data_IF_244250988737
#
_entry.id   IF_244250988737
#
_cell.length_a   1.000
_cell.length_b   1.000
_cell.length_c   1.000
_cell.angle_alpha   90.00
_cell.angle_beta   90.00
_cell.angle_gamma   90.00
#
_symmetry.space_group_name_H-M   'P 1'
#
loop_
_entity.id
_entity.type
_entity.pdbx_description
1 polymer ?
#
# COMPACT_ATOMS: atom_id res chain seq x y z
N UNK A 1 -18.73 7.45 -4.36
CA UNK A 1 -19.28 7.01 -3.00
C UNK A 1 -19.76 5.90 -2.62
N UNK A 2 -20.26 5.06 -1.32
CA UNK A 2 -19.58 3.59 -1.01
C UNK A 2 -20.93 3.48 -0.16
N UNK A 3 -21.43 2.58 0.37
CA UNK A 3 -22.40 2.23 1.56
C UNK A 3 -21.99 2.60 3.13
N UNK A 4 -22.07 3.50 3.48
CA UNK A 4 -21.42 3.71 4.88
C UNK A 4 -21.74 2.58 5.47
N UNK A 5 -20.04 2.18 5.94
CA UNK A 5 -19.37 1.30 6.47
C UNK A 5 -19.00 1.30 7.83
N UNK A 6 -19.64 1.40 8.83
CA UNK A 6 -18.83 1.80 10.52
C UNK A 6 -17.46 1.26 10.38
N UNK A 7 -16.98 0.22 9.97
CA UNK A 7 -16.45 -0.71 10.04
C UNK A 7 -14.59 -0.21 9.73
N UNK A 8 -15.19 -0.02 8.53
CA UNK A 8 -14.05 1.55 7.82
C UNK A 8 -13.12 2.72 8.83
N UNK A 9 -13.93 4.05 9.33
CA UNK A 9 -13.61 4.85 10.21
C UNK A 9 -13.10 3.86 11.53
N UNK A 10 -13.59 2.99 12.15
CA UNK A 10 -13.50 1.80 13.24
C UNK A 10 -12.15 1.01 13.10
N UNK A 11 -11.55 0.49 11.57
CA UNK A 11 -9.95 -0.13 11.19
C UNK A 11 -9.20 1.25 11.14
N UNK A 12 -9.34 2.24 10.70
CA UNK A 12 -8.58 3.58 10.20
C UNK A 12 -8.59 3.79 11.92
N UNK A 13 -9.30 4.04 13.21
CA UNK A 13 -9.21 4.60 14.12
C UNK A 13 -8.20 3.60 14.61
N UNK A 14 -8.40 2.32 14.84
CA UNK A 14 -7.93 1.35 15.45
C UNK A 14 -5.73 1.64 14.98
N UNK A 15 -5.66 1.33 13.51
CA UNK A 15 -4.44 1.56 13.36
C UNK A 15 -4.01 2.94 13.60
N UNK A 16 -4.18 4.09 13.93
CA UNK A 16 -4.01 5.15 14.72
C UNK A 16 -3.64 4.67 16.08
N UNK A 17 -4.77 4.09 17.01
CA UNK A 17 -4.46 3.76 18.32
C UNK A 17 -3.26 2.33 18.90
N UNK A 18 -3.02 1.62 17.58
CA UNK A 18 -1.82 0.87 17.12
C UNK A 18 -0.61 1.84 17.01
N UNK A 19 -0.62 2.52 16.37
CA UNK A 19 0.32 3.35 16.34
C UNK A 19 0.88 4.70 17.12
N UNK A 20 0.12 5.21 17.77
CA UNK A 20 0.29 5.24 19.06
C UNK A 20 0.60 4.78 20.50
N UNK A 21 0.07 3.81 20.37
CA UNK A 21 0.74 2.42 21.09
C UNK A 21 1.75 2.05 21.29
N UNK A 22 2.46 1.47 20.26
CA UNK A 22 3.76 0.79 19.92
C UNK A 22 4.65 1.90 19.98
N UNK A 23 4.75 2.93 19.64
CA UNK A 23 5.38 4.23 19.39
C UNK A 23 5.27 4.31 21.06
N UNK A 24 4.94 4.85 21.54
CA UNK A 24 4.79 5.06 23.47
C UNK A 24 5.55 3.83 24.19
N UNK A 25 4.86 2.59 23.77
CA UNK A 25 5.60 1.58 24.81
C UNK A 25 6.90 1.24 24.52
N UNK A 26 7.50 1.63 23.04
CA UNK A 26 9.02 1.18 22.30
C UNK A 26 9.65 2.43 23.49
N UNK A 27 9.27 3.68 23.13
CA UNK A 27 9.87 4.89 24.33
C UNK A 27 10.04 4.54 25.62
N UNK A 28 8.90 4.11 26.40
CA UNK A 28 9.05 3.61 27.31
C UNK A 28 9.70 2.44 28.13
N UNK A 29 10.10 1.78 27.01
CA UNK A 29 11.40 0.50 27.12
C UNK A 29 12.69 1.53 26.89
N UNK A 30 12.76 2.18 26.31
CA UNK A 30 13.91 2.67 25.73
C UNK A 30 14.29 3.62 27.52
N UNK A 31 13.27 4.00 27.99
CA UNK A 31 13.39 4.72 29.15
C UNK A 31 13.71 4.33 30.51
N UNK A 32 13.51 3.48 30.90
CA UNK A 32 14.10 1.83 32.04
C UNK A 32 13.49 1.95 33.20
N UNK A 33 13.63 3.81 33.60
CA UNK A 33 13.38 3.83 34.86
C UNK A 33 11.71 4.61 35.70
N UNK A 34 11.14 4.97 35.00
CA UNK A 34 9.51 5.76 35.59
C UNK A 34 8.64 5.27 35.11
N UNK A 35 8.16 4.15 33.87
CA UNK A 35 7.19 4.01 33.24
C UNK A 35 6.90 2.57 33.02
N UNK A 36 7.74 1.47 33.57
CA UNK A 36 7.54 -0.03 32.94
C UNK A 36 5.96 -0.65 33.39
N UNK A 37 5.65 -0.48 34.70
CA UNK A 37 4.03 -0.74 35.16
C UNK A 37 3.21 -0.28 33.79
N UNK A 38 3.10 1.13 33.66
CA UNK A 38 1.74 1.24 33.26
C UNK A 38 2.44 1.29 31.27
N UNK A 39 3.40 0.58 30.53
CA UNK A 39 3.75 0.57 29.59
C UNK A 39 3.45 -1.41 29.81
N UNK A 40 3.88 -1.64 30.58
CA UNK A 40 3.26 -3.32 30.59
C UNK A 40 1.51 -3.78 30.82
N UNK A 41 0.96 -2.82 31.33
CA UNK A 41 -0.40 -2.82 31.52
C UNK A 41 -1.41 -1.80 30.23
N UNK A 42 -1.00 -1.32 29.43
CA UNK A 42 -0.91 -0.71 28.17
C UNK A 42 -0.68 -1.85 27.35
N UNK A 43 0.37 -2.31 26.92
CA UNK A 43 0.30 -3.61 26.30
C UNK A 43 -0.01 -5.01 26.63
N UNK A 44 -0.52 -5.09 27.50
CA UNK A 44 -1.78 -5.94 28.17
C UNK A 44 -2.80 -5.70 27.71
N UNK A 45 -3.14 -4.68 27.97
CA UNK A 45 -4.76 -4.14 27.09
C UNK A 45 -4.93 -4.49 26.05
N UNK A 46 -4.26 -3.52 25.21
CA UNK A 46 -3.92 -3.66 23.80
C UNK A 46 -4.09 -5.39 22.84
N UNK A 47 -2.66 -5.95 23.74
CA UNK A 47 -2.72 -7.51 23.16
C UNK A 47 -4.10 -8.11 23.44
N UNK A 48 -4.40 -7.71 24.82
CA UNK A 48 -6.04 -8.46 25.05
C UNK A 48 -7.15 -8.08 23.83
N UNK A 49 -7.02 -6.80 23.83
CA UNK A 49 -8.34 -6.05 22.54
C UNK A 49 -7.90 -7.00 21.25
N UNK A 50 -6.54 -6.88 20.92
CA UNK A 50 -6.40 -7.78 19.81
C UNK A 50 -6.25 -8.71 19.26
N UNK A 51 -5.95 -9.57 20.61
CA UNK A 51 -6.39 -11.32 20.51
C UNK A 51 -8.01 -11.30 20.64
N UNK A 52 -8.66 -10.76 21.13
CA UNK A 52 -10.04 -11.06 21.38
C UNK A 52 -10.59 -10.25 20.17
N UNK A 53 -10.23 -9.47 19.08
CA UNK A 53 -10.15 -8.90 18.12
C UNK A 53 -10.11 -9.04 16.72
N UNK A 54 -8.43 -10.36 16.45
CA UNK A 54 -8.04 -10.37 15.31
C UNK A 54 -9.39 -10.76 14.32
N UNK A 55 -9.29 -10.50 13.10
CA UNK A 55 -10.13 -10.75 12.52
C UNK A 55 -10.55 -12.18 12.00
N UNK A 56 -11.60 -12.77 12.17
CA UNK A 56 -11.81 -14.18 11.01
C UNK A 56 -11.87 -13.38 10.20
N UNK A 57 -10.71 -13.53 9.48
CA UNK A 57 -10.14 -13.35 7.56
C UNK A 57 -11.19 -13.55 6.72
N UNK A 58 -11.68 -12.77 6.23
CA UNK A 58 -12.34 -13.38 5.04
C UNK A 58 -13.81 -14.32 4.88
N UNK A 59 -14.91 -13.55 5.43
CA UNK A 59 -15.79 -14.09 4.53
C UNK A 59 -17.25 -14.61 5.12
N UNK A 60 -17.03 -14.16 6.50
CA UNK A 60 -18.72 -14.71 7.43
C UNK A 60 -19.10 -13.81 8.23
N UNK A 61 -19.95 -13.11 8.18
CA UNK A 61 -20.95 -12.97 9.24
C UNK A 61 -20.73 -11.48 9.53
N UNK A 62 -21.28 -10.31 8.67
CA UNK A 62 -21.29 -8.78 9.13
C UNK A 62 -21.82 -8.86 10.81
N UNK A 63 -20.55 -8.69 11.74
CA UNK A 63 -20.42 -8.03 12.96
C UNK A 63 -19.93 -6.54 13.15
N UNK A 64 -21.52 -5.72 12.85
CA UNK A 64 -20.77 -4.69 13.76
C UNK A 64 -20.01 -4.36 14.66
N UNK A 65 -19.30 -3.35 14.65
CA UNK A 65 -18.56 -2.50 15.45
C UNK A 65 -19.65 -2.51 16.98
N UNK A 66 -19.49 -3.10 17.96
CA UNK A 66 -20.39 -3.29 19.08
C UNK A 66 -19.91 -2.44 20.55
N UNK A 67 -21.20 -1.35 21.23
CA UNK A 67 -20.69 -0.63 22.01
C UNK A 67 -19.82 -0.87 23.19
N UNK A 68 -19.49 -2.75 23.24
CA UNK A 68 -18.81 -3.03 24.25
C UNK A 68 -17.35 -2.88 23.64
N UNK A 69 -16.73 -3.21 22.41
CA UNK A 69 -15.41 -2.74 21.55
C UNK A 69 -15.47 -1.28 21.75
N UNK A 70 -15.90 -0.01 21.92
CA UNK A 70 -15.79 0.65 21.97
C UNK A 70 -15.64 1.17 23.42
N UNK A 71 -16.54 0.93 23.97
CA UNK A 71 -15.88 0.74 25.67
C UNK A 71 -14.65 0.03 25.91
N UNK A 72 -14.15 -0.64 25.41
CA UNK A 72 -13.15 -1.24 25.42
C UNK A 72 -11.44 -0.83 25.27
N UNK A 73 -11.84 -0.17 24.04
CA UNK A 73 -10.90 0.94 23.10
C UNK A 73 -11.07 2.25 23.55
N UNK A 74 -12.26 2.93 24.37
CA UNK A 74 -11.93 3.64 25.42
C UNK A 74 -11.00 3.93 26.82
N UNK A 75 -11.10 2.71 27.06
CA UNK A 75 -9.89 2.32 28.11
C UNK A 75 -9.15 2.06 27.88
N UNK A 76 -8.66 1.78 26.74
CA UNK A 76 -7.17 1.70 25.87
C UNK A 76 -6.30 3.07 26.07
N UNK A 77 -7.36 3.85 25.19
CA UNK A 77 -6.88 5.71 24.90
C UNK A 77 -6.84 5.92 26.28
N UNK A 78 -7.38 5.89 27.77
CA UNK A 78 -7.39 6.28 28.58
C UNK A 78 -5.64 5.91 29.41
N UNK A 79 -5.52 4.66 28.95
CA UNK A 79 -4.28 4.04 29.31
C UNK A 79 -3.45 4.69 28.98
N UNK A 80 -3.39 4.71 27.43
CA UNK A 80 -2.13 5.26 26.68
C UNK A 80 -2.11 6.88 26.91
N UNK A 81 -3.26 7.29 27.36
CA UNK A 81 -2.70 8.84 27.53
C UNK A 81 -2.38 9.09 29.27
N UNK A 82 -2.45 8.08 29.83
CA UNK A 82 -1.76 7.77 31.32
C UNK A 82 -0.52 7.83 30.76
N UNK A 83 -0.40 7.07 29.97
CA UNK A 83 1.40 6.58 29.70
C UNK A 83 2.04 8.14 28.82
N UNK A 84 1.34 8.50 28.81
CA UNK A 84 1.35 10.06 27.23
C UNK A 84 2.13 10.97 28.08
N UNK A 85 1.33 11.25 29.20
CA UNK A 85 1.84 12.18 30.42
C UNK A 85 3.08 11.84 30.98
N UNK A 86 3.56 10.93 31.28
CA UNK A 86 4.54 10.50 31.93
C UNK A 86 5.79 10.66 30.96
N UNK A 87 5.95 10.12 29.82
CA UNK A 87 6.39 9.97 29.00
C UNK A 87 6.61 11.25 27.84
N UNK A 88 5.67 12.01 27.53
CA UNK A 88 5.82 12.88 26.86
C UNK A 88 5.85 12.67 25.45
N UNK A 89 6.63 11.57 24.49
CA UNK A 89 6.80 11.10 23.75
C UNK A 89 5.87 11.09 22.27
N UNK A 90 4.84 11.10 22.55
CA UNK A 90 3.38 11.19 21.74
C UNK A 90 3.06 12.92 21.58
N UNK A 91 3.12 13.27 20.85
CA UNK A 91 2.76 14.94 20.55
C UNK A 91 1.24 15.01 21.47
N UNK A 92 1.07 15.61 22.38
CA UNK A 92 -0.25 16.66 22.72
C UNK A 92 -0.99 16.71 21.75
N UNK A 93 -0.78 17.55 20.75
CA UNK A 93 -1.83 18.19 19.42
C UNK A 93 -2.05 16.42 19.14
N UNK A 94 -1.69 15.68 18.19
CA UNK A 94 -1.99 14.54 17.85
C UNK A 94 -2.40 13.73 18.47
N UNK A 95 -2.11 13.33 19.68
CA UNK A 95 -2.95 12.95 20.77
C UNK A 95 -4.38 13.34 21.17
N UNK A 96 -4.55 14.24 21.29
CA UNK A 96 -5.65 14.98 21.26
C UNK A 96 -6.94 15.23 19.38
N UNK A 97 -6.04 14.56 18.97
CA UNK A 97 -7.02 14.93 17.47
C UNK A 97 -7.58 13.36 17.53
N UNK A 98 -6.34 12.28 17.94
CA UNK A 98 -6.74 10.98 18.24
C UNK A 98 -8.22 10.59 18.87
N UNK A 99 -8.16 11.29 20.06
CA UNK A 99 -9.15 11.42 21.20
C UNK A 99 -10.45 11.75 20.84
N UNK A 100 -10.20 13.28 19.70
CA UNK A 100 -11.50 13.99 19.53
C UNK A 100 -12.06 12.95 18.45
N UNK A 101 -11.30 12.24 17.31
CA UNK A 101 -11.70 11.54 16.01
C UNK A 101 -12.55 10.04 17.12
N UNK A 102 -11.99 9.70 17.78
CA UNK A 102 -12.69 8.56 19.02
C UNK A 102 -13.58 8.83 19.12
N UNK A 103 -13.73 10.06 19.39
CA UNK A 103 -15.30 11.11 20.27
C UNK A 103 -16.38 10.64 19.26
N UNK A 104 -15.73 11.20 18.17
CA UNK A 104 -16.93 11.76 16.71
C UNK A 104 -17.34 10.14 16.50
N UNK A 105 -16.33 9.12 16.42
CA UNK A 105 -16.68 7.96 16.39
C UNK A 105 -17.95 7.51 17.00
N UNK A 106 -17.67 7.52 18.17
CA UNK A 106 -18.54 6.48 19.19
C UNK A 106 -19.69 7.57 19.33
N UNK A 107 -19.69 8.62 19.20
CA UNK A 107 -20.98 10.09 18.64
C UNK A 107 -22.14 9.13 17.50
N UNK A 108 -21.35 9.01 16.57
CA UNK A 108 -21.62 8.37 15.54
C UNK A 108 -22.01 6.98 15.49
N UNK A 109 -21.44 6.06 16.41
CA UNK A 109 -21.85 4.98 16.65
C UNK A 109 -23.31 4.44 17.16
N UNK A 110 -23.66 5.58 18.49
CA UNK A 110 -24.51 5.79 19.14
C UNK A 110 -25.59 6.60 18.64
N UNK A 111 -25.55 7.20 17.29
CA UNK A 111 -26.66 7.45 16.05
C UNK A 111 -27.03 6.85 15.16
N UNK A 112 -25.92 5.89 15.19
CA UNK A 112 -26.09 4.67 13.93
C UNK A 112 -27.08 3.46 14.22
N UNK A 113 -26.82 3.20 15.75
CA UNK A 113 -27.37 2.00 16.92
C UNK A 113 -28.89 2.20 16.87
N UNK A 114 -29.33 3.55 16.78
CA UNK A 114 -31.22 4.61 16.99
C UNK A 114 -31.37 4.33 15.80
N UNK A 115 -30.62 4.89 14.45
CA UNK A 115 -31.28 4.56 13.19
C UNK A 115 -31.27 3.90 12.34
N UNK A 116 -32.31 2.76 12.01
CA UNK A 116 -32.37 1.80 10.84
C UNK A 116 -31.62 2.62 9.82
N UNK A 117 -30.06 2.24 9.62
CA UNK A 117 -29.14 3.17 8.65
C UNK A 117 -28.85 2.45 7.22
N UNK A 118 -30.28 1.66 6.68
CA UNK A 118 -30.07 0.97 5.83
C UNK A 118 -29.65 2.27 4.30
N UNK A 119 -28.95 2.20 3.71
CA UNK A 119 -28.94 2.81 2.65
C UNK A 119 -28.41 4.22 2.66
N UNK A 120 -27.28 4.87 3.48
CA UNK A 120 -26.63 5.84 3.28
C UNK A 120 -25.31 5.59 2.81
N UNK A 121 -24.98 6.40 1.69
CA UNK A 121 -23.74 6.55 1.34
C UNK A 121 -23.04 7.51 1.40
N UNK A 122 -21.66 7.68 1.73
CA UNK A 122 -20.78 8.38 2.48
C UNK A 122 -19.38 8.64 1.17
N UNK A 123 -18.76 9.78 0.64
CA UNK A 123 -17.91 9.70 0.08
C UNK A 123 -16.62 9.34 0.58
N UNK A 124 -15.83 8.54 -0.12
CA UNK A 124 -14.95 7.54 0.51
C UNK A 124 -13.89 8.55 -0.50
N UNK A 125 -12.52 9.01 -0.06
CA UNK A 125 -11.57 9.43 -0.99
C UNK A 125 -10.64 7.83 -1.79
N UNK A 126 -11.03 8.11 -2.81
CA UNK A 126 -10.02 7.06 -3.91
C UNK A 126 -8.20 7.05 -3.83
N UNK A 127 -7.61 6.35 -3.84
CA UNK A 127 -6.43 5.98 -3.86
C UNK A 127 -5.37 7.13 -4.20
N UNK A 128 -5.57 7.71 -5.44
CA UNK A 128 -5.09 9.26 -6.21
C UNK A 128 -5.07 10.33 -5.22
N UNK A 129 -6.53 10.36 -4.49
CA UNK A 129 -7.14 11.64 -3.34
C UNK A 129 -6.04 11.10 -2.27
N UNK A 130 -5.85 10.26 -1.74
CA UNK A 130 -5.57 10.30 -0.64
C UNK A 130 -3.57 10.37 -0.85
N UNK A 131 -3.11 9.51 -1.61
CA UNK A 131 -1.85 9.88 -2.29
C UNK A 131 -1.31 11.68 -2.25
N UNK A 132 -1.80 12.26 -3.27
CA UNK A 132 -1.92 13.51 -3.03
C UNK A 132 -2.10 14.45 -1.71
N UNK A 133 -2.86 14.15 -0.99
CA UNK A 133 -2.88 14.64 0.15
C UNK A 133 -1.68 14.40 1.47
N UNK A 134 -1.08 12.82 0.95
CA UNK A 134 -0.26 12.59 1.66
C UNK A 134 1.38 12.81 1.44
N UNK A 135 1.24 13.21 -0.11
CA UNK A 135 2.65 13.31 -0.56
C UNK A 135 2.96 11.66 -0.97
N UNK A 136 2.57 10.80 -0.82
CA UNK A 136 2.80 9.98 -1.56
C UNK A 136 3.32 9.14 -2.90
N UNK A 137 3.76 8.61 -3.38
CA UNK A 137 4.46 8.39 -4.61
C UNK A 137 3.50 7.07 -5.27
N UNK A 138 2.48 7.43 -6.61
CA UNK A 138 1.79 6.44 -6.86
C UNK A 138 2.26 6.15 -8.44
N UNK A 139 2.24 4.74 -8.17
CA UNK A 139 2.38 4.10 -9.89
C UNK A 139 0.98 3.48 -10.16
N UNK A 140 0.74 4.43 -11.45
CA UNK A 140 -0.41 3.57 -12.70
C UNK A 140 0.07 2.30 -13.40
N UNK A 141 -0.31 1.03 -12.99
CA UNK A 141 0.14 0.58 -14.02
C UNK A 141 -0.75 0.34 -14.91
N UNK A 142 -0.08 -0.02 -16.52
CA UNK A 142 -0.85 -0.29 -17.39
C UNK A 142 -1.84 0.99 -18.05
N UNK A 143 -1.56 2.27 -17.75
CA UNK A 143 -2.84 2.90 -18.42
C UNK A 143 -3.23 2.90 -19.36
N UNK A 144 -2.58 2.11 -20.53
CA UNK A 144 -3.35 2.08 -21.74
C UNK A 144 -4.35 1.36 -21.99
N UNK A 145 -4.42 0.47 -20.78
CA UNK A 145 -5.67 -0.10 -20.84
C UNK A 145 -7.16 0.52 -20.81
N UNK A 146 -6.83 1.14 -19.79
CA UNK A 146 -8.11 2.57 -20.09
C UNK A 146 -8.64 3.36 -20.72
N UNK A 147 -9.78 3.51 -21.04
CA UNK A 147 -10.20 4.78 -21.75
C UNK A 147 -8.97 6.05 -21.21
N UNK A 148 -8.53 6.67 -22.94
CA UNK A 148 -7.93 7.89 -22.59
C UNK A 148 -8.71 9.05 -22.25
N UNK A 149 -10.13 8.99 -21.96
CA UNK A 149 -11.19 10.00 -21.23
C UNK A 149 -10.54 9.97 -20.03
N UNK A 150 -10.79 8.77 -19.46
CA UNK A 150 -10.28 8.73 -18.22
C UNK A 150 -9.10 9.22 -17.26
N UNK A 151 -8.14 9.25 -18.17
CA UNK A 151 -6.54 9.66 -18.08
C UNK A 151 -6.97 11.17 -17.94
N UNK A 152 -7.58 11.71 -19.15
CA UNK A 152 -8.00 12.86 -19.82
C UNK A 152 -8.02 13.66 -18.69
N UNK A 153 -8.71 13.26 -17.49
CA UNK A 153 -9.54 14.28 -16.31
C UNK A 153 -8.43 14.76 -15.32
N UNK A 154 -7.08 13.42 -15.41
CA UNK A 154 -6.14 13.74 -14.59
C UNK A 154 -5.05 15.32 -15.43
N UNK A 155 -5.62 15.54 -16.48
CA UNK A 155 -4.85 16.72 -17.37
C UNK A 155 -4.51 17.74 -16.10
N UNK A 156 -5.89 18.30 -16.06
CA UNK A 156 -5.46 19.76 -15.10
C UNK A 156 -4.34 19.75 -13.88
N UNK A 157 -4.55 18.36 -13.18
CA UNK A 157 -4.14 18.06 -11.98
C UNK A 157 -2.73 17.99 -12.83
N UNK A 158 -2.07 17.88 -14.02
CA UNK A 158 -0.95 17.39 -14.53
C UNK A 158 0.16 18.83 -14.81
N UNK A 159 -0.60 20.05 -14.77
CA UNK A 159 -0.54 21.00 -15.41
C UNK A 159 0.85 21.93 -14.26
N UNK A 160 1.31 22.84 -14.69
CA UNK A 160 1.95 23.73 -13.70
C UNK A 160 0.81 24.67 -12.99
N UNK A 161 1.17 23.85 -11.26
CA UNK A 161 0.28 24.30 -10.54
C UNK A 161 -0.60 23.39 -10.65
N UNK A 162 -1.47 22.68 -11.30
CA UNK A 162 -2.40 21.76 -10.82
C UNK A 162 -3.38 21.01 -9.96
N UNK A 163 -4.35 21.46 -9.62
CA UNK A 163 -5.40 20.95 -8.72
C UNK A 163 -5.99 19.91 -9.25
N UNK A 164 -6.50 18.73 -8.47
CA UNK A 164 -7.75 17.66 -8.73
C UNK A 164 -9.43 18.31 -8.41
N UNK A 165 -9.83 19.03 -9.33
CA UNK A 165 -10.76 19.02 -9.06
C UNK A 165 -12.19 17.62 -9.10
N UNK A 166 -13.29 17.93 -7.71
CA UNK A 166 -13.44 16.56 -7.13
C UNK A 166 -15.00 17.14 -7.85
N UNK A 167 -15.61 17.15 -9.32
CA UNK A 167 -16.80 17.60 -9.60
C UNK A 167 -17.65 17.02 -8.99
N UNK A 168 -17.36 14.80 -9.11
CA UNK A 168 -18.13 14.02 -8.60
C UNK A 168 -18.62 13.78 -6.90
N UNK A 169 -17.56 14.59 -6.07
CA UNK A 169 -18.21 14.87 -4.94
C UNK A 169 -19.53 15.79 -4.63
N UNK A 170 -19.63 16.19 -5.61
CA UNK A 170 -20.77 17.72 -5.50
C UNK A 170 -20.34 18.74 -4.63
N UNK A 171 -21.13 19.92 -4.60
CA UNK A 171 -20.63 20.96 -4.12
C UNK A 171 -20.50 20.71 -2.70
N UNK A 172 -19.65 21.43 -1.77
CA UNK A 172 -19.54 21.40 -0.54
C UNK A 172 -19.16 23.00 0.00
N UNK A 173 -20.35 23.19 0.90
CA UNK A 173 -20.25 24.97 1.31
C UNK A 173 -20.34 25.47 0.26
N UNK A 174 -20.66 25.46 -0.85
CA UNK A 174 -21.19 26.45 -2.30
C UNK A 174 -19.96 26.71 -2.89
N UNK A 175 -18.78 25.16 -3.00
CA UNK A 175 -17.96 25.39 -3.72
C UNK A 175 -17.48 23.46 -3.77
N UNK A 176 -17.19 23.42 -5.41
CA UNK A 176 -16.72 22.38 -5.49
C UNK A 176 -15.20 21.43 -4.96
N UNK A 177 -15.03 20.87 -4.40
CA UNK A 177 -13.84 20.93 -3.82
C UNK A 177 -12.51 20.35 -4.47
N UNK A 178 -11.59 21.02 -4.52
CA UNK A 178 -10.45 21.12 -5.02
C UNK A 178 -9.24 20.57 -4.22
N UNK A 179 -8.34 19.94 -4.97
CA UNK A 179 -7.02 19.26 -4.09
C UNK A 179 -5.71 19.57 -4.75
N UNK A 180 -5.06 20.27 -3.73
CA UNK A 180 -3.80 20.76 -4.27
C UNK A 180 -3.35 19.23 -4.43
N UNK A 181 -1.95 18.94 -4.70
CA UNK A 181 -0.77 18.18 -4.63
C UNK A 181 0.13 18.32 -3.58
N UNK A 182 0.29 17.83 -2.58
CA UNK A 182 1.78 17.56 -1.68
C UNK A 182 2.80 18.21 -2.37
N UNK A 183 3.68 18.88 -2.00
CA UNK A 183 4.83 18.97 -2.46
C UNK A 183 5.63 17.75 -2.94
N UNK A 184 5.78 16.97 -2.18
CA UNK A 184 6.55 15.32 -2.42
C UNK A 184 5.80 14.31 -3.49
N UNK A 185 4.38 14.67 -3.62
CA UNK A 185 3.57 13.83 -4.49
C UNK A 185 4.12 13.61 -5.67
N UNK A 186 4.26 12.63 -6.45
CA UNK A 186 4.87 11.86 -7.44
C UNK A 186 3.32 11.12 -8.32
N UNK A 187 3.52 11.02 -9.77
CA UNK A 187 3.18 9.97 -10.12
C UNK A 187 4.01 9.61 -11.35
N UNK A 188 3.53 8.08 -11.51
CA UNK A 188 4.54 7.41 -12.24
C UNK A 188 2.97 6.45 -13.21
N UNK A 189 2.92 6.70 -14.55
CA UNK A 189 2.75 5.47 -15.50
C UNK A 189 3.58 4.98 -16.30
N UNK A 190 3.27 3.14 -15.84
CA UNK A 190 3.66 2.90 -16.93
C UNK A 190 2.61 2.06 -18.30
N UNK A 191 3.04 1.53 -19.47
CA UNK A 191 2.44 1.15 -20.48
C UNK A 191 3.46 0.39 -21.24
N UNK A 192 2.41 -0.70 -21.67
CA UNK A 192 2.88 -1.22 -22.81
C UNK A 192 1.85 -0.95 -24.65
N UNK A 193 2.83 -0.65 -25.35
CA UNK A 193 2.56 0.08 -27.02
C UNK A 193 2.00 -0.74 -27.41
N UNK A 194 1.75 -2.05 -27.14
CA UNK A 194 1.41 -3.52 -27.73
C UNK A 194 -0.13 -3.64 -27.40
N UNK A 195 -0.63 -2.43 -26.22
CA UNK A 195 -2.13 -2.87 -25.83
C UNK A 195 -2.59 -1.41 -26.30
N UNK A 196 -1.96 -0.42 -26.90
CA UNK A 196 -2.08 0.48 -27.31
C UNK A 196 -1.67 1.79 -26.90
N UNK A 197 -1.97 3.23 -27.19
CA UNK A 197 -1.36 4.62 -26.84
C UNK A 197 -1.81 5.60 -25.90
N UNK A 198 -1.71 6.34 -24.82
CA UNK A 198 -2.04 6.96 -24.13
C UNK A 198 -2.68 8.37 -25.33
N UNK A 199 -3.30 9.48 -24.71
CA UNK A 199 -3.52 10.25 -25.17
C UNK A 199 -2.19 11.53 -25.31
N UNK A 200 -2.09 12.35 -26.33
CA UNK A 200 -1.28 13.04 -26.66
C UNK A 200 -1.26 14.46 -25.64
N UNK A 201 -2.38 14.62 -24.90
CA UNK A 201 -2.26 15.28 -24.13
C UNK A 201 -1.56 14.99 -22.67
N UNK A 202 -1.79 13.95 -22.54
CA UNK A 202 -1.61 13.32 -21.26
C UNK A 202 0.38 12.75 -21.46
N UNK A 203 0.82 12.18 -22.83
CA UNK A 203 1.90 12.47 -22.80
C UNK A 203 2.79 14.02 -22.94
N UNK A 204 2.24 14.64 -22.93
CA UNK A 204 3.11 16.50 -23.25
C UNK A 204 3.06 16.77 -22.18
N UNK A 205 2.78 16.36 -20.91
CA UNK A 205 2.61 16.69 -19.43
C UNK A 205 3.66 16.01 -18.85
N UNK A 206 4.10 15.01 -19.12
CA UNK A 206 5.11 13.81 -18.78
C UNK A 206 6.25 14.03 -19.20
N UNK A 207 7.52 13.01 -18.78
CA UNK A 207 8.26 12.74 -19.47
C UNK A 207 8.47 11.03 -19.49
N UNK A 208 8.06 10.99 -20.68
CA UNK A 208 8.37 9.71 -21.04
C UNK A 208 9.43 8.88 -21.62
N UNK A 209 9.21 7.67 -21.08
CA UNK A 209 11.00 6.96 -20.72
C UNK A 209 10.76 5.61 -21.54
N UNK A 210 11.27 5.35 -22.60
CA UNK A 210 11.08 4.01 -23.73
C UNK A 210 11.94 3.40 -23.22
N UNK A 211 11.41 1.74 -22.48
CA UNK A 211 12.60 0.97 -22.33
C UNK A 211 12.15 -0.41 -23.95
N UNK A 212 13.69 0.17 -24.25
CA UNK A 212 13.61 -0.51 -25.34
C UNK A 212 13.53 -2.46 -24.80
N UNK A 213 12.19 -3.34 -25.66
CA UNK A 213 11.99 -4.70 -25.61
C UNK A 213 13.24 -5.45 -26.01
N UNK A 214 13.12 -6.84 -25.62
CA UNK A 214 13.93 -7.72 -26.76
C UNK A 214 13.43 -7.99 -28.13
N UNK A 215 12.11 -7.55 -28.86
CA UNK A 215 11.72 -7.33 -29.37
C UNK A 215 12.18 -6.22 -30.58
N UNK A 216 13.46 -5.01 -30.13
CA UNK A 216 13.12 -3.95 -30.69
C UNK A 216 14.85 -4.44 -31.31
N UNK A 217 15.53 -5.69 -31.14
CA UNK A 217 16.65 -6.16 -31.50
C UNK A 217 17.54 -5.83 -30.42
N UNK A 218 17.10 -4.66 -29.23
CA UNK A 218 18.18 -4.61 -28.15
C UNK A 218 17.89 -5.54 -27.11
N UNK A 219 19.33 -6.92 -27.38
CA UNK A 219 18.94 -7.70 -26.68
C UNK A 219 20.43 -7.06 -25.62
N UNK A 220 19.67 -7.12 -24.60
CA UNK A 220 21.00 -7.17 -22.87
C UNK A 220 21.80 -7.98 -23.31
N UNK A 221 23.01 -7.10 -23.17
CA UNK A 221 24.64 -8.40 -23.63
C UNK A 221 24.16 -9.55 -22.20
N UNK A 222 25.23 -10.26 -22.00
CA UNK A 222 25.42 -11.56 -21.84
C UNK A 222 25.73 -10.79 -19.76
N UNK A 223 26.89 -9.92 -19.96
CA UNK A 223 26.94 -8.79 -18.84
C UNK A 223 26.13 -8.37 -18.21
N UNK A 224 25.07 -7.52 -18.68
CA UNK A 224 24.31 -6.90 -18.08
C UNK A 224 23.06 -8.29 -17.28
N UNK A 225 22.40 -9.06 -18.08
CA UNK A 225 22.21 -10.33 -17.87
C UNK A 225 22.72 -11.37 -16.31
N UNK A 226 23.89 -11.20 -16.38
CA UNK A 226 24.43 -11.74 -15.49
C UNK A 226 24.32 -10.87 -14.31
N UNK A 227 24.52 -9.16 -14.18
CA UNK A 227 24.14 -8.25 -13.15
C UNK A 227 22.81 -8.65 -12.57
N UNK A 228 21.54 -8.62 -13.48
CA UNK A 228 20.36 -8.89 -13.33
C UNK A 228 20.65 -10.21 -12.21
N UNK A 229 20.76 -11.05 -12.75
CA UNK A 229 20.50 -12.42 -11.86
C UNK A 229 21.92 -12.25 -10.58
N UNK A 230 22.90 -12.05 -10.72
CA UNK A 230 23.16 -11.85 -9.29
C UNK A 230 22.27 -10.82 -8.09
N UNK A 231 21.77 -9.85 -9.51
CA UNK A 231 21.03 -8.56 -8.31
C UNK A 231 19.49 -9.91 -7.34
N UNK A 232 19.34 -10.77 -8.12
CA UNK A 232 18.19 -12.06 -7.39
C UNK A 232 18.85 -12.74 -6.45
N UNK A 233 20.31 -12.70 -6.38
CA UNK A 233 21.11 -13.47 -5.47
C UNK A 233 21.36 -14.71 -6.03
N UNK A 234 21.06 -15.12 -7.58
CA UNK A 234 22.08 -16.31 -7.98
C UNK A 234 23.69 -16.24 -8.22
N UNK A 235 24.35 -16.39 -7.43
CA UNK A 235 26.17 -16.35 -7.62
C UNK A 235 26.87 -17.20 -8.18
N UNK A 236 27.28 -17.18 -9.16
CA UNK A 236 28.32 -18.19 -9.59
C UNK A 236 28.55 -17.86 -11.61
N UNK A 237 29.57 -17.66 -12.54
CA UNK A 237 29.39 -17.03 -13.46
C UNK A 237 29.07 -18.83 -14.18
N UNK A 238 29.31 -19.69 -13.65
CA UNK A 238 28.92 -21.15 -14.31
C UNK A 238 27.46 -21.46 -14.47
N UNK A 239 26.88 -20.98 -13.32
CA UNK A 239 25.27 -20.98 -12.70
C UNK A 239 24.74 -20.11 -13.71
N UNK A 240 25.09 -18.68 -14.02
CA UNK A 240 24.19 -17.96 -15.06
C UNK A 240 24.17 -18.32 -16.45
N UNK A 241 25.58 -18.71 -16.36
CA UNK A 241 25.99 -19.11 -18.08
C UNK A 241 24.59 -20.25 -18.18
N UNK A 242 25.06 -21.33 -17.63
CA UNK A 242 24.04 -22.82 -17.65
C UNK A 242 22.51 -22.30 -17.72
N UNK A 243 22.15 -21.40 -17.56
CA UNK A 243 21.08 -20.85 -16.93
C UNK A 243 20.40 -19.92 -18.02
N UNK A 244 21.17 -18.78 -18.41
CA UNK A 244 21.49 -18.14 -19.71
C UNK A 244 21.40 -18.65 -20.88
N UNK A 245 22.13 -20.61 -20.96
CA UNK A 245 21.94 -21.11 -22.01
C UNK A 245 20.52 -21.67 -22.70
N UNK A 246 20.23 -22.71 -20.94
CA UNK A 246 18.82 -23.09 -20.62
C UNK A 246 17.96 -22.56 -21.80
N UNK A 247 17.73 -20.90 -20.85
CA UNK A 247 16.79 -19.63 -21.41
C UNK A 247 17.16 -19.43 -23.06
N UNK A 248 17.92 -19.59 -23.65
CA UNK A 248 18.57 -19.08 -25.07
C UNK A 248 17.91 -20.19 -26.11
N UNK A 249 18.12 -21.64 -25.77
CA UNK A 249 18.09 -22.87 -26.47
C UNK A 249 16.29 -23.43 -26.62
N UNK A 250 15.57 -22.65 -25.21
CA UNK A 250 14.31 -22.66 -24.93
C UNK A 250 13.71 -21.70 -25.93
N UNK A 251 14.04 -20.48 -26.47
CA UNK A 251 13.69 -19.27 -26.65
C UNK A 251 14.17 -19.47 -28.14
N UNK A 252 14.70 -20.48 -28.61
CA UNK A 252 15.21 -21.05 -30.06
C UNK A 252 13.98 -22.02 -30.25
N UNK A 253 13.64 -23.04 -29.68
CA UNK A 253 12.67 -24.16 -29.60
C UNK A 253 11.58 -23.92 -29.62
N UNK A 254 11.08 -22.79 -29.16
CA UNK A 254 9.66 -22.45 -29.04
C UNK A 254 9.31 -21.06 -29.96
N UNK A 255 9.22 -21.31 -31.23
CA UNK A 255 8.30 -19.96 -32.02
C UNK A 255 7.26 -19.71 -31.34
N UNK A 256 7.06 -18.10 -31.39
CA UNK A 256 6.08 -17.75 -30.46
C UNK A 256 6.03 -17.48 -29.37
N UNK A 257 6.66 -18.27 -28.48
CA UNK A 257 6.71 -17.62 -26.95
C UNK A 257 7.22 -16.41 -26.98
N UNK A 258 6.86 -15.48 -25.90
CA UNK A 258 7.03 -13.86 -25.79
C UNK A 258 8.50 -13.85 -25.40
N UNK A 259 9.42 -13.77 -26.20
CA UNK A 259 10.64 -13.05 -26.22
C UNK A 259 10.77 -12.29 -24.57
N UNK A 260 10.52 -13.11 -23.44
CA UNK A 260 10.58 -12.63 -22.13
C UNK A 260 11.92 -12.83 -20.84
N UNK A 261 11.87 -11.73 -20.72
CA UNK A 261 13.36 -12.20 -19.42
C UNK A 261 12.57 -12.92 -18.54
N UNK A 262 11.11 -12.68 -18.44
CA UNK A 262 10.66 -12.86 -17.34
C UNK A 262 10.33 -14.47 -16.76
N UNK A 263 10.97 -15.94 -17.66
CA UNK A 263 11.02 -17.10 -17.17
C UNK A 263 12.01 -17.30 -16.90
N UNK A 264 13.19 -16.68 -17.37
CA UNK A 264 14.53 -16.36 -16.86
C UNK A 264 15.15 -16.18 -15.67
N UNK A 265 14.58 -14.59 -15.12
CA UNK A 265 14.11 -14.31 -13.50
C UNK A 265 13.69 -15.15 -13.01
N UNK A 266 12.50 -15.59 -13.46
CA UNK A 266 11.71 -16.58 -12.35
C UNK A 266 12.32 -18.02 -11.87
N UNK A 267 12.94 -18.17 -13.15
CA UNK A 267 13.90 -19.53 -12.88
C UNK A 267 15.05 -19.23 -11.97
N UNK A 268 15.66 -17.98 -12.16
CA UNK A 268 16.86 -17.67 -11.26
C UNK A 268 16.23 -17.49 -9.40
N UNK A 269 15.03 -16.97 -9.51
CA UNK A 269 14.36 -16.70 -8.11
C UNK A 269 14.12 -18.19 -7.90
N UNK A 270 13.69 -18.84 -8.00
CA UNK A 270 12.98 -20.28 -7.80
C UNK A 270 14.58 -21.14 -7.42
N UNK A 271 15.28 -21.01 -8.35
CA UNK A 271 16.78 -21.67 -7.54
C UNK A 271 17.05 -21.29 -6.55
N UNK A 272 17.31 -19.82 -6.37
CA UNK A 272 18.10 -19.18 -4.71
C UNK A 272 17.00 -19.56 -3.91
N UNK A 273 15.47 -19.40 -4.20
CA UNK A 273 14.94 -19.76 -2.67
C UNK A 273 15.01 -21.29 -2.33
N UNK A 274 15.25 -22.33 -3.35
CA UNK A 274 15.39 -23.89 -2.94
C UNK A 274 17.10 -23.92 -2.15
N UNK A 275 18.07 -23.15 -2.93
CA UNK A 275 19.09 -23.17 -2.05
C UNK A 275 18.91 -22.69 -0.70
N UNK A 276 18.39 -21.56 -0.87
CA UNK A 276 17.97 -21.22 0.83
C UNK A 276 17.49 -22.03 1.58
N UNK A 277 16.52 -22.99 1.02
CA UNK A 277 15.68 -23.59 1.72
C UNK A 277 16.45 -25.47 1.85
N UNK A 278 17.64 -25.22 1.84
CA UNK A 278 19.25 -26.59 1.59
C UNK A 278 18.93 -27.45 0.97
N UNK A 279 18.16 -26.93 -0.49
CA UNK A 279 18.63 -27.86 -1.57
C UNK A 279 19.75 -27.44 -1.83
N UNK A 280 20.56 -28.68 -2.43
CA UNK A 280 21.64 -28.84 -3.19
C UNK A 280 21.36 -28.20 -5.20
N UNK A 281 22.24 -27.44 -5.06
CA UNK A 281 22.49 -26.71 -6.69
C UNK A 281 21.73 -27.39 -7.99
N UNK A 282 22.50 -28.69 -7.93
CA UNK A 282 22.06 -29.54 -8.87
C UNK A 282 20.69 -29.80 -8.97
N UNK A 283 19.79 -30.17 -7.82
CA UNK A 283 18.78 -30.38 -7.45
C UNK A 283 17.32 -29.18 -7.51
N UNK A 284 18.03 -27.68 -7.59
CA UNK A 284 17.81 -26.73 -7.65
C UNK A 284 17.08 -26.13 -8.55
N UNK A 285 18.38 -26.84 -9.63
CA UNK A 285 18.59 -25.75 -10.77
C UNK A 285 17.36 -27.07 -11.50
N UNK A 286 17.83 -28.36 -11.64
CA UNK A 286 16.65 -29.21 -12.52
C UNK A 286 14.81 -28.93 -11.81
N UNK A 287 14.76 -28.42 -10.79
CA UNK A 287 13.48 -27.79 -10.22
C UNK A 287 12.52 -26.91 -10.68
N UNK A 288 13.84 -26.03 -11.08
CA UNK A 288 13.33 -24.84 -11.40
C UNK A 288 13.59 -24.54 -13.20
N UNK A 289 13.97 -25.13 -13.82
CA UNK A 289 14.38 -25.23 -15.16
C UNK A 289 13.36 -26.24 -15.63
#
# INVERSE_FOLDING_TARGET
FEQVDINRPWQRLLEKVESAVSTLVRDSLLLTEICADDAELVLRAWSSFTLHYKPKSLGEGGRSVTAELVSKLEGILVLTQRLNNKINSYSKAEFAHLVEEFRRFKLQQAQAADRNSHGTFEWVDGMLVQALQSGDWLLMDNVNFCNPSVLDRLNALLEPGGVLTMSERGEIDGTIPTIAPHPNFRLFLSMDPVHGEISRAMRNRGIEIYIPGENDGNVLDNLDLKLLLHGLGLVGDSICDALMAVHSETKAAIPGSASSLSPLLQAAVLIVQQIQRGLGLANAFYRAC
#
